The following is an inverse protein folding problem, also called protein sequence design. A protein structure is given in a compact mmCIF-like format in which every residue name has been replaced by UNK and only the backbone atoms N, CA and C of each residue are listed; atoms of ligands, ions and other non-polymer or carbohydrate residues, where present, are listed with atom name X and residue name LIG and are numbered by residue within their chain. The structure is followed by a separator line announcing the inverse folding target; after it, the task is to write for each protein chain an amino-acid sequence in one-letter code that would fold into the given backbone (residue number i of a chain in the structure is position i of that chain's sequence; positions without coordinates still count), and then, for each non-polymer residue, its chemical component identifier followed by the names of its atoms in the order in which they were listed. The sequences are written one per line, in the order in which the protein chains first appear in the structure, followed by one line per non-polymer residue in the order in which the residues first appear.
data_IF_179992392030
#
_entry.id   IF_179992392030
#
_cell.length_a   1.000
_cell.length_b   1.000
_cell.length_c   1.000
_cell.angle_alpha   90.00
_cell.angle_beta   90.00
_cell.angle_gamma   90.00
#
_symmetry.space_group_name_H-M   'P 1'
#
loop_
_entity.id
_entity.type
_entity.pdbx_description
1 polymer ?
#
# COMPACT_ATOMS: atom_id res chain seq x y z
N UNK A 1 -18.75 -18.91 32.04
CA UNK A 1 -17.84 -17.85 32.76
C UNK A 1 -18.77 -17.09 33.02
N UNK A 2 -19.75 -16.41 34.22
CA UNK A 2 -20.63 -15.65 34.48
C UNK A 2 -20.49 -14.31 34.08
N UNK A 3 -21.54 -13.78 33.16
CA UNK A 3 -21.56 -12.43 32.72
C UNK A 3 -21.11 -11.55 33.86
N UNK A 4 -21.57 -11.66 35.01
CA UNK A 4 -20.63 -10.55 35.93
C UNK A 4 -19.08 -10.27 35.95
N UNK A 5 -18.89 -11.53 35.43
CA UNK A 5 -17.20 -11.77 35.65
C UNK A 5 -16.82 -11.22 34.71
N UNK A 6 -17.10 -11.17 33.18
CA UNK A 6 -16.68 -10.75 32.23
C UNK A 6 -16.75 -9.06 31.88
N UNK A 7 -17.90 -8.43 32.64
CA UNK A 7 -17.97 -7.36 33.05
C UNK A 7 -16.20 -6.68 33.42
N UNK A 8 -16.07 -7.17 35.12
CA UNK A 8 -15.65 -6.46 36.23
C UNK A 8 -14.29 -6.96 35.68
N UNK A 9 -13.75 -8.35 34.53
CA UNK A 9 -12.33 -7.86 33.93
C UNK A 9 -12.39 -7.00 33.05
N UNK A 10 -13.45 -7.00 31.87
CA UNK A 10 -13.11 -5.86 30.88
C UNK A 10 -13.04 -4.49 31.74
N UNK A 11 -13.49 -4.10 32.53
CA UNK A 11 -13.24 -2.92 33.68
C UNK A 11 -11.75 -2.75 34.33
N UNK A 12 -11.34 -3.81 34.57
CA UNK A 12 -10.12 -3.80 35.20
C UNK A 12 -8.93 -3.79 34.01
N UNK A 13 -9.28 -4.22 33.16
CA UNK A 13 -8.43 -4.11 31.77
C UNK A 13 -7.91 -3.03 31.54
N UNK A 14 -9.18 -2.05 31.12
CA UNK A 14 -9.22 -0.89 30.82
C UNK A 14 -8.73 0.09 31.45
N UNK A 15 -9.13 0.31 33.14
CA UNK A 15 -8.31 1.06 33.39
C UNK A 15 -6.70 0.37 34.09
N UNK A 16 -6.55 -0.78 33.59
CA UNK A 16 -4.91 -1.13 33.81
C UNK A 16 -3.94 -1.01 33.03
N UNK A 17 -4.87 -0.48 31.53
CA UNK A 17 -3.73 -0.68 30.23
C UNK A 17 -2.49 0.19 30.44
N UNK A 18 -1.45 -0.19 29.89
CA UNK A 18 -0.53 0.73 29.73
C UNK A 18 -0.34 1.63 28.48
N UNK A 19 -0.41 2.83 28.65
CA UNK A 19 -0.58 4.04 27.40
C UNK A 19 0.30 3.03 26.90
N UNK A 20 0.22 3.04 25.18
CA UNK A 20 0.97 2.72 24.00
C UNK A 20 1.57 3.86 23.71
N UNK A 21 2.88 4.92 24.71
CA UNK A 21 3.87 5.53 23.72
C UNK A 21 4.07 4.73 22.06
N UNK A 22 4.09 6.20 21.11
CA UNK A 22 4.61 5.50 19.94
C UNK A 22 6.22 6.72 19.70
N UNK A 23 7.29 5.49 20.13
CA UNK A 23 8.23 6.12 20.53
C UNK A 23 8.94 6.83 19.03
N UNK A 24 8.30 6.50 17.75
CA UNK A 24 8.79 7.20 16.60
C UNK A 24 8.29 8.36 16.45
N UNK A 25 7.28 9.06 17.22
CA UNK A 25 6.23 10.23 16.93
C UNK A 25 6.83 11.07 18.28
N UNK A 26 7.56 10.15 19.47
CA UNK A 26 8.08 10.96 20.44
C UNK A 26 9.11 11.63 20.55
N UNK A 27 9.81 11.29 19.50
CA UNK A 27 11.37 11.62 18.89
C UNK A 27 10.87 12.92 18.55
N UNK A 28 10.12 13.99 18.51
CA UNK A 28 10.07 15.25 17.57
C UNK A 28 10.40 15.13 16.75
N UNK A 29 10.32 14.14 15.64
CA UNK A 29 10.30 13.67 13.93
C UNK A 29 9.67 15.07 13.30
N UNK A 30 10.22 15.85 12.66
CA UNK A 30 9.46 16.95 11.99
C UNK A 30 8.07 16.79 10.81
N UNK A 31 7.11 17.10 11.01
CA UNK A 31 5.89 17.21 10.16
C UNK A 31 6.05 16.72 8.88
N UNK A 32 7.14 17.53 8.13
CA UNK A 32 7.31 17.06 7.11
C UNK A 32 8.11 15.96 6.94
N UNK A 33 9.07 15.36 7.23
CA UNK A 33 9.64 14.15 7.17
C UNK A 33 8.79 13.05 7.41
N UNK A 34 7.77 12.87 8.20
CA UNK A 34 6.62 12.02 8.33
C UNK A 34 5.37 12.13 7.31
N UNK A 35 4.94 13.14 7.31
CA UNK A 35 3.98 13.53 5.63
C UNK A 35 4.16 12.76 4.82
N UNK A 36 2.97 11.89 4.37
CA UNK A 36 3.83 10.97 2.80
C UNK A 36 4.38 9.71 2.64
N UNK A 37 5.19 9.82 4.01
CA UNK A 37 6.31 9.16 3.72
C UNK A 37 6.23 7.98 3.23
N UNK A 38 4.89 6.90 3.82
CA UNK A 38 4.14 6.17 3.04
C UNK A 38 3.34 6.16 2.16
N UNK A 39 3.66 7.20 1.02
CA UNK A 39 2.67 7.46 -0.31
C UNK A 39 3.59 7.62 -1.46
N UNK A 40 3.72 6.56 -2.64
CA UNK A 40 3.99 6.97 -3.75
C UNK A 40 3.80 8.54 -4.39
N UNK A 41 4.13 9.01 -3.83
CA UNK A 41 3.51 10.70 -4.28
C UNK A 41 4.24 11.45 -5.28
N UNK A 42 3.62 12.74 -5.77
CA UNK A 42 4.64 13.09 -7.48
C UNK A 42 5.95 12.77 -7.31
N UNK A 43 6.74 13.68 -6.14
CA UNK A 43 7.96 13.31 -5.60
C UNK A 43 8.77 11.90 -5.70
N UNK A 44 8.15 11.13 -5.20
CA UNK A 44 8.65 9.48 -5.82
C UNK A 44 8.53 9.31 -6.72
N UNK A 45 7.44 9.78 -7.31
CA UNK A 45 7.25 9.22 -9.07
C UNK A 45 8.01 9.94 -9.93
N UNK A 46 8.77 11.26 -9.49
CA UNK A 46 9.44 12.03 -10.35
C UNK A 46 11.38 11.56 -10.50
N UNK A 47 11.10 10.96 -9.28
CA UNK A 47 12.89 10.22 -8.45
C UNK A 47 12.55 8.98 -9.13
N UNK A 48 11.41 7.98 -8.96
CA UNK A 48 11.61 6.51 -9.88
C UNK A 48 11.12 6.56 -11.27
N UNK A 49 10.47 7.32 -11.61
CA UNK A 49 10.58 7.45 -13.12
C UNK A 49 10.97 7.51 -14.03
N UNK A 50 11.27 7.41 -15.28
CA UNK A 50 11.82 7.84 -16.35
C UNK A 50 10.95 9.16 -16.53
N UNK A 51 11.82 10.19 -17.37
CA UNK A 51 11.04 11.41 -18.02
C UNK A 51 9.53 10.94 -18.64
N UNK A 52 9.61 10.15 -19.75
CA UNK A 52 8.98 9.88 -20.51
C UNK A 52 7.76 9.12 -20.23
N UNK A 53 7.64 8.40 -19.18
CA UNK A 53 6.69 7.55 -18.41
C UNK A 53 6.01 8.84 -16.91
N UNK A 54 6.67 9.30 -16.69
CA UNK A 54 6.24 10.26 -15.67
C UNK A 54 5.30 11.17 -16.27
N UNK A 55 5.92 11.85 -17.64
CA UNK A 55 4.90 13.39 -17.55
C UNK A 55 3.36 12.24 -18.47
N UNK A 56 3.52 11.71 -19.24
CA UNK A 56 1.89 11.23 -19.55
C UNK A 56 1.20 10.55 -18.03
N UNK A 57 1.97 9.56 -16.94
CA UNK A 57 1.44 9.38 -16.10
C UNK A 57 0.55 10.41 -15.54
N UNK A 58 1.31 11.61 -15.23
CA UNK A 58 1.19 13.04 -14.42
C UNK A 58 -0.26 13.62 -15.00
N UNK A 59 -0.57 13.64 -16.32
CA UNK A 59 -1.55 14.18 -17.52
C UNK A 59 -2.24 13.30 -16.86
N UNK A 60 -2.56 11.60 -16.94
CA UNK A 60 -3.64 10.54 -16.91
C UNK A 60 -3.95 10.88 -15.31
N UNK A 61 -3.57 11.26 -14.50
CA UNK A 61 -3.99 11.22 -13.00
C UNK A 61 -4.55 12.85 -13.21
N UNK A 62 -3.65 13.76 -13.40
CA UNK A 62 -4.91 15.25 -13.88
C UNK A 62 -6.12 15.17 -14.25
N UNK A 63 -6.23 14.33 -15.28
CA UNK A 63 -7.36 14.27 -16.44
C UNK A 63 -8.59 13.40 -15.83
N UNK A 64 -7.76 12.70 -14.99
CA UNK A 64 -8.86 11.39 -14.78
C UNK A 64 -9.15 10.53 -15.72
N UNK A 65 -7.82 10.20 -17.17
CA UNK A 65 -8.00 9.39 -17.84
C UNK A 65 -7.46 8.23 -17.64
N UNK A 66 -7.70 6.87 -18.67
CA UNK A 66 -7.72 5.90 -18.62
C UNK A 66 -5.83 5.41 -18.47
N UNK A 67 -4.91 4.63 -17.68
CA UNK A 67 -3.58 4.67 -17.69
C UNK A 67 -3.16 3.93 -19.24
N UNK A 68 -2.39 4.51 -19.99
CA UNK A 68 -1.53 3.98 -21.45
C UNK A 68 -0.53 2.68 -21.17
N UNK A 69 -1.43 1.64 -21.33
CA UNK A 69 -0.83 0.87 -21.65
C UNK A 69 0.51 -0.07 -21.55
N UNK A 70 1.01 1.34 -22.67
CA UNK A 70 2.31 1.19 -22.93
C UNK A 70 3.49 1.92 -21.62
N UNK A 71 2.92 2.39 -21.27
CA UNK A 71 3.76 2.90 -19.58
C UNK A 71 3.09 2.17 -18.30
N UNK A 72 2.65 1.23 -18.27
CA UNK A 72 2.09 0.83 -17.18
C UNK A 72 3.01 -0.67 -16.95
N UNK A 73 3.85 -1.31 -17.46
CA UNK A 73 4.66 -2.00 -17.00
C UNK A 73 5.66 -1.50 -16.39
N UNK A 74 6.38 0.02 -16.85
CA UNK A 74 7.20 0.48 -15.70
C UNK A 74 6.49 1.58 -15.08
N UNK A 75 5.57 1.85 -14.66
CA UNK A 75 4.77 2.71 -13.39
C UNK A 75 4.69 1.62 -12.46
N UNK A 76 4.16 0.05 -12.87
CA UNK A 76 4.20 -0.62 -11.81
C UNK A 76 5.82 -1.33 -11.48
N UNK A 77 6.72 -1.47 -11.90
CA UNK A 77 7.70 -2.08 -11.37
C UNK A 77 8.31 -1.00 -10.82
N UNK A 78 8.34 0.54 -11.13
CA UNK A 78 8.62 1.56 -10.07
C UNK A 78 8.03 1.52 -8.72
N UNK A 79 6.43 1.02 -8.55
CA UNK A 79 5.83 1.61 -7.48
C UNK A 79 6.34 0.00 -6.84
N UNK A 80 6.73 -1.18 -7.25
CA UNK A 80 7.18 -1.95 -6.37
C UNK A 80 8.22 -1.78 -5.81
N UNK A 81 9.33 -1.31 -6.73
CA UNK A 81 10.72 -1.59 -6.20
C UNK A 81 10.74 -0.12 -5.24
N UNK A 82 9.78 0.71 -5.25
CA UNK A 82 9.45 2.13 -4.11
C UNK A 82 8.76 0.93 -2.89
N UNK A 83 8.10 0.42 -3.14
CA UNK A 83 7.32 -0.45 -1.83
C UNK A 83 7.91 -1.54 -0.95
N UNK A 84 8.56 -2.31 -1.81
CA UNK A 84 9.64 -3.40 -1.53
C UNK A 84 10.97 -2.29 -0.56
N UNK A 85 11.30 -1.38 -1.19
CA UNK A 85 12.34 0.17 -0.51
C UNK A 85 11.72 0.30 1.06
N UNK A 86 10.50 0.29 1.10
CA UNK A 86 9.68 0.58 2.27
C UNK A 86 9.44 -0.82 3.00
N UNK A 87 9.58 -1.87 2.59
CA UNK A 87 9.96 -3.41 3.66
C UNK A 87 8.42 -3.85 3.05
N UNK A 88 7.52 -3.53 2.27
CA UNK A 88 6.44 -4.45 1.90
C UNK A 88 7.08 -5.25 1.11
N UNK A 89 5.72 -6.40 1.25
CA UNK A 89 5.80 -7.75 0.80
C UNK A 89 4.76 -8.14 -0.32
N UNK A 90 3.52 -7.51 -0.29
CA UNK A 90 2.42 -7.95 -0.71
C UNK A 90 1.79 -6.37 -1.20
N UNK A 91 0.85 -6.55 -2.27
CA UNK A 91 0.36 -5.38 -2.93
C UNK A 91 -1.60 -6.23 -2.37
N UNK A 92 -1.92 -5.34 -3.05
CA UNK A 92 -3.57 -5.03 -3.01
C UNK A 92 -3.96 -3.69 -3.75
N UNK A 93 -5.48 -4.03 -3.88
CA UNK A 93 -6.55 -3.34 -4.76
C UNK A 93 -7.36 -2.60 -3.48
N UNK A 94 -7.01 -2.11 -2.70
CA UNK A 94 -7.92 -1.47 -2.19
C UNK A 94 -9.16 -0.30 -2.79
N UNK A 95 -10.04 -1.02 -2.06
CA UNK A 95 -11.64 -0.37 -2.52
C UNK A 95 -12.30 -0.67 -1.49
N UNK A 96 -13.41 0.28 -1.51
CA UNK A 96 -14.78 0.00 -0.49
C UNK A 96 -15.94 -0.52 -1.26
N UNK A 97 -16.47 -1.72 -1.29
CA UNK A 97 -17.52 -2.01 -1.80
C UNK A 97 -18.77 -1.17 -1.29
N UNK A 98 -19.98 -2.08 -1.41
CA UNK A 98 -21.43 -0.97 -1.40
C UNK A 98 -21.65 -2.13 -0.07
N UNK A 99 -21.13 -3.07 0.30
CA UNK A 99 -21.47 -3.80 1.29
C UNK A 99 -21.27 -3.45 2.37
N UNK A 100 -20.16 -1.95 2.98
CA UNK A 100 -20.11 -1.45 3.97
C UNK A 100 -19.00 -1.86 5.50
N UNK A 101 -18.15 -2.69 4.15
CA UNK A 101 -16.86 -3.48 4.73
C UNK A 101 -15.86 -3.34 3.61
N UNK A 102 -14.22 -2.92 4.07
CA UNK A 102 -13.36 -3.29 3.67
C UNK A 102 -12.98 -4.17 2.63
N UNK A 103 -13.06 -4.70 1.26
CA UNK A 103 -12.45 -5.45 0.74
C UNK A 103 -10.91 -5.58 0.15
N UNK A 104 -10.02 -6.16 0.86
CA UNK A 104 -8.76 -6.60 0.90
C UNK A 104 -8.37 -8.05 0.01
N UNK A 105 -7.61 -8.47 -0.83
CA UNK A 105 -6.86 -9.35 -0.83
C UNK A 105 -5.25 -9.07 -0.98
N UNK A 106 -4.69 -10.03 -0.42
CA UNK A 106 -3.33 -9.53 -0.41
C UNK A 106 -2.16 -10.47 -1.19
N UNK A 107 -2.42 -9.99 -2.22
CA UNK A 107 -1.29 -10.78 -3.12
C UNK A 107 0.35 -10.84 -3.09
N UNK A 108 1.21 -11.15 -2.64
CA UNK A 108 2.69 -11.20 -2.89
C UNK A 108 3.44 -10.73 -4.37
N UNK A 109 4.44 -10.33 -3.78
CA UNK A 109 5.51 -9.51 -5.01
C UNK A 109 5.94 -11.28 -6.02
N UNK A 110 6.16 -12.35 -4.97
CA UNK A 110 6.70 -13.08 -4.99
C UNK A 110 6.20 -14.18 -6.20
N UNK A 111 6.99 -14.69 -7.56
CA UNK A 111 6.53 -15.35 -8.57
C UNK A 111 7.85 -16.29 -8.96
N UNK A 112 7.72 -17.23 -9.65
CA UNK A 112 8.70 -17.99 -10.59
C UNK A 112 9.21 -17.26 -11.90
N UNK A 113 10.37 -17.42 -12.10
CA UNK A 113 10.80 -17.34 -13.66
C UNK A 113 10.38 -18.61 -14.88
N UNK A 114 10.78 -18.18 -15.75
CA UNK A 114 10.47 -20.13 -16.75
C UNK A 114 11.54 -20.80 -16.09
N UNK A 115 12.57 -20.90 -15.30
CA UNK A 115 13.15 -22.08 -15.09
C UNK A 115 13.10 -22.40 -13.77
N UNK A 116 12.34 -21.57 -12.78
CA UNK A 116 11.32 -21.97 -11.54
C UNK A 116 12.56 -21.37 -10.11
N UNK A 117 13.21 -20.13 -10.78
CA UNK A 117 13.83 -19.87 -9.72
C UNK A 117 12.66 -18.09 -9.37
N UNK A 118 12.75 -18.43 -7.85
CA UNK A 118 11.93 -17.09 -7.13
C UNK A 118 12.23 -15.98 -7.74
N UNK A 119 11.44 -14.97 -8.04
CA UNK A 119 11.41 -13.46 -8.18
C UNK A 119 10.49 -12.81 -7.82
N UNK A 120 10.17 -11.45 -7.68
CA UNK A 120 9.36 -10.25 -7.22
C UNK A 120 8.84 -9.26 -8.31
N UNK A 121 7.64 -9.66 -8.85
CA UNK A 121 6.95 -9.14 -9.74
C UNK A 121 5.37 -8.46 -9.44
N UNK A 122 5.47 -7.19 -10.29
CA UNK A 122 4.51 -6.68 -9.73
C UNK A 122 3.98 -5.24 -11.63
N UNK A 123 3.22 -6.39 -12.13
CA UNK A 123 2.61 -6.00 -13.80
C UNK A 123 1.60 -5.09 -14.32
N UNK A 124 1.85 -4.13 -15.07
CA UNK A 124 0.87 -3.37 -15.44
C UNK A 124 -0.55 -3.92 -15.55
N UNK A 125 -0.18 -5.24 -16.14
CA UNK A 125 -1.77 -5.85 -16.16
C UNK A 125 -2.76 -5.69 -14.83
N UNK A 126 -1.47 -6.31 -13.61
CA UNK A 126 -2.05 -6.19 -12.13
C UNK A 126 -2.45 -4.46 -11.41
N UNK A 127 -1.28 -3.72 -12.27
CA UNK A 127 -1.53 -2.60 -11.55
C UNK A 127 -3.02 -1.72 -12.39
N UNK A 128 -3.19 -2.12 -13.38
CA UNK A 128 -4.61 -1.41 -13.90
C UNK A 128 -5.90 -2.31 -13.54
N UNK A 129 -5.42 -3.67 -13.82
CA UNK A 129 -7.10 -4.14 -12.93
C UNK A 129 -6.80 -5.40 -12.16
N UNK A 130 -7.58 -5.59 -11.30
CA UNK A 130 -8.04 -6.13 -10.43
C UNK A 130 -8.59 -7.75 -10.72
N UNK A 131 -8.80 -8.72 -9.80
CA UNK A 131 -9.52 -9.97 -10.30
C UNK A 131 -11.04 -9.78 -10.95
N UNK A 132 -11.35 -10.09 -11.69
CA UNK A 132 -12.91 -9.49 -12.50
C UNK A 132 -14.09 -9.80 -11.79
N UNK A 133 -13.87 -10.51 -10.30
CA UNK A 133 -14.96 -10.43 -9.32
C UNK A 133 -15.04 -9.31 -8.53
N UNK A 134 -14.01 -7.99 -8.33
CA UNK A 134 -14.62 -6.93 -7.84
C UNK A 134 -15.27 -5.50 -8.66
#
# INVERSE_FOLDING_TARGET
MSEVTGRLWAVSQATTRNIRLVPELAGGAKVVEVFGSNTFDVSAMKEKLPKPVFKPLQETIRRGTRLDPAIANEVAHAIKEWALGKGASHFCHWFQPLTGLTAEKHDAFLTFDDDGHPMERFSGAQLIQSEPDA
#
